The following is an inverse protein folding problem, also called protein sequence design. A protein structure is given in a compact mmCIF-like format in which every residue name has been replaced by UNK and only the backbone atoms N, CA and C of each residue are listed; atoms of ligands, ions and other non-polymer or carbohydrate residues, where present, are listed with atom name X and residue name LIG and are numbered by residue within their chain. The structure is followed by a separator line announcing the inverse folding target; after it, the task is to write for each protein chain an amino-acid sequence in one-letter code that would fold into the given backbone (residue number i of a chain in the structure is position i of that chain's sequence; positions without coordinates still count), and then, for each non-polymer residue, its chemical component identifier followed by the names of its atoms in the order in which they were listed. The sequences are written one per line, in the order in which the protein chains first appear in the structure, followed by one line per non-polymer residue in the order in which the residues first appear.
data_IF_640671280455
#
_entry.id   IF_640671280455
#
_cell.length_a   1.000
_cell.length_b   1.000
_cell.length_c   1.000
_cell.angle_alpha   90.00
_cell.angle_beta   90.00
_cell.angle_gamma   90.00
#
_symmetry.space_group_name_H-M   'P 1'
#
loop_
_entity.id
_entity.type
_entity.pdbx_description
1 polymer ?
#
# COMPACT_ATOMS: atom_id res chain seq x y z
N UNK A 1 10.90 19.42 2.65
CA UNK A 1 10.52 18.47 0.95
C UNK A 1 10.68 17.19 1.93
N UNK A 2 9.48 16.46 1.31
CA UNK A 2 9.43 14.98 1.77
C UNK A 2 10.14 14.21 0.76
N UNK A 3 10.87 13.19 1.27
CA UNK A 3 12.20 12.43 0.48
C UNK A 3 11.02 11.48 -0.27
N UNK A 4 10.68 11.81 -1.51
CA UNK A 4 9.29 10.53 -1.87
C UNK A 4 9.98 9.08 -2.04
N UNK A 5 11.79 8.83 -1.99
CA UNK A 5 12.46 7.81 -1.89
C UNK A 5 12.12 6.89 -0.13
N UNK A 6 12.30 7.68 0.46
CA UNK A 6 11.99 6.96 1.56
C UNK A 6 10.57 6.73 2.22
N UNK A 7 9.80 7.42 1.84
CA UNK A 7 8.64 7.33 2.04
C UNK A 7 7.98 5.94 1.24
N UNK A 8 8.16 6.44 0.26
CA UNK A 8 7.58 4.90 -1.08
C UNK A 8 8.01 3.82 -0.82
N UNK A 9 9.53 3.64 0.09
CA UNK A 9 10.22 2.51 0.73
C UNK A 9 9.50 1.87 2.29
N UNK A 10 8.87 2.94 2.94
CA UNK A 10 8.57 2.91 4.01
C UNK A 10 6.64 2.24 3.68
N UNK A 11 6.31 2.90 2.76
CA UNK A 11 5.15 2.59 2.83
C UNK A 11 4.79 1.18 1.68
N UNK A 12 5.67 1.17 1.05
CA UNK A 12 5.91 -0.43 0.68
C UNK A 12 5.99 -1.55 1.50
N UNK A 13 6.89 -1.02 2.49
CA UNK A 13 7.38 -2.25 3.44
C UNK A 13 5.83 -2.37 4.86
N UNK A 14 5.34 -1.67 4.90
CA UNK A 14 3.97 -1.10 5.77
C UNK A 14 3.26 -2.52 4.96
N UNK A 15 2.78 -1.70 3.75
CA UNK A 15 1.74 -2.69 3.15
C UNK A 15 2.06 -4.47 3.01
N UNK A 16 3.61 -4.67 2.71
CA UNK A 16 4.10 -5.70 2.20
C UNK A 16 3.84 -6.62 3.89
N UNK A 17 4.00 -5.79 5.10
CA UNK A 17 3.77 -6.44 6.62
C UNK A 17 2.39 -6.88 6.90
N UNK A 18 1.24 -5.57 6.36
CA UNK A 18 0.07 -5.64 6.30
C UNK A 18 -0.59 -6.96 6.03
N UNK A 19 0.00 -7.14 4.65
CA UNK A 19 -0.46 -8.52 3.83
C UNK A 19 -0.10 -9.79 4.57
N UNK A 20 0.85 -9.92 5.14
CA UNK A 20 1.68 -11.13 5.70
C UNK A 20 0.36 -11.47 6.86
N UNK A 21 0.18 -10.35 7.71
CA UNK A 21 -0.47 -10.29 9.02
C UNK A 21 -1.68 -10.41 8.52
N UNK A 22 -2.49 -10.09 7.57
CA UNK A 22 -4.13 -10.59 6.55
C UNK A 22 -3.95 -12.35 6.50
N UNK A 23 -2.28 -12.64 5.19
CA UNK A 23 -2.73 -13.92 5.17
C UNK A 23 -2.75 -15.11 6.49
N UNK A 24 -2.16 -14.58 7.55
CA UNK A 24 -2.33 -15.01 8.87
C UNK A 24 -3.39 -15.03 9.29
N UNK A 25 -3.36 -14.19 9.45
CA UNK A 25 -4.99 -14.08 10.00
C UNK A 25 -6.10 -14.99 9.10
N UNK A 26 -6.24 -14.96 8.02
CA UNK A 26 -7.23 -15.66 7.21
C UNK A 26 -6.53 -17.14 7.15
N UNK A 27 -5.44 -17.88 7.29
CA UNK A 27 -4.96 -18.94 8.00
C UNK A 27 -5.69 -19.22 9.15
N UNK A 28 -5.84 -18.56 10.09
CA UNK A 28 -6.08 -18.79 12.01
C UNK A 28 -7.55 -18.45 11.84
N UNK A 29 -8.28 -17.95 10.80
CA UNK A 29 -10.02 -18.21 11.12
C UNK A 29 -10.35 -18.95 9.65
N UNK A 30 -11.38 -20.00 10.34
CA UNK A 30 -11.85 -20.82 9.25
C UNK A 30 -13.32 -20.86 8.50
N UNK A 31 -12.97 -20.93 6.99
CA UNK A 31 -13.94 -21.73 6.16
C UNK A 31 -15.43 -21.05 5.57
N UNK A 32 -15.88 -19.38 6.21
CA UNK A 32 -16.99 -18.86 5.95
C UNK A 32 -17.04 -17.09 5.70
N UNK A 33 -15.56 -16.96 5.67
CA UNK A 33 -15.22 -15.34 5.01
C UNK A 33 -15.22 -14.62 3.64
N UNK A 34 -16.01 -13.64 3.26
CA UNK A 34 -15.56 -13.28 2.19
C UNK A 34 -14.06 -12.83 1.32
N UNK A 35 -13.26 -12.56 2.49
CA UNK A 35 -11.82 -12.32 2.21
C UNK A 35 -11.12 -12.49 1.16
N UNK A 36 -11.27 -14.16 1.16
CA UNK A 36 -10.77 -14.49 0.01
C UNK A 36 -11.31 -13.76 -1.71
N UNK A 37 -12.28 -13.59 -1.84
CA UNK A 37 -13.28 -12.71 -2.56
C UNK A 37 -12.31 -11.51 -2.81
N UNK A 38 -12.14 -10.44 -1.85
CA UNK A 38 -11.56 -9.35 -1.64
C UNK A 38 -9.62 -9.59 -2.38
N UNK A 39 -9.09 -10.75 -1.64
CA UNK A 39 -7.57 -10.61 -2.17
C UNK A 39 -7.90 -10.93 -3.58
N UNK A 40 -8.84 -12.01 -4.42
CA UNK A 40 -8.87 -12.46 -5.54
C UNK A 40 -9.54 -11.42 -6.24
N UNK A 41 -10.30 -10.14 -6.24
CA UNK A 41 -10.81 -9.07 -6.23
C UNK A 41 -9.54 -8.25 -6.59
N UNK A 42 -9.16 -8.00 -5.73
CA UNK A 42 -7.68 -6.88 -5.36
C UNK A 42 -6.76 -7.24 -6.42
N UNK A 43 -6.17 -8.06 -6.35
CA UNK A 43 -5.01 -9.33 -7.12
C UNK A 43 -5.69 -10.27 -7.87
N UNK A 44 -5.99 -10.20 -9.22
CA UNK A 44 -6.16 -10.99 -10.37
C UNK A 44 -5.77 -12.14 -10.74
N UNK A 45 -4.14 -12.09 -10.00
CA UNK A 45 -3.09 -13.62 -10.40
C UNK A 45 -3.49 -14.39 -8.61
N UNK A 46 -3.93 -13.81 -8.07
CA UNK A 46 -3.57 -14.38 -6.73
C UNK A 46 -4.91 -15.73 -6.68
N UNK A 47 -3.93 -16.69 -6.60
CA UNK A 47 -4.98 -18.07 -6.04
C UNK A 47 -4.46 -18.67 -4.76
N UNK A 48 -6.05 -18.31 -4.05
CA UNK A 48 -5.53 -18.86 -2.54
C UNK A 48 -4.99 -20.25 -2.75
N UNK A 49 -4.08 -20.50 -1.37
CA UNK A 49 -3.76 -21.69 -0.96
C UNK A 49 -2.55 -22.44 -1.64
N UNK A 50 -1.89 -21.20 -2.53
CA UNK A 50 -0.99 -21.62 -3.67
C UNK A 50 0.52 -21.03 -3.43
N UNK A 51 1.38 -21.38 -3.00
CA UNK A 51 3.01 -20.84 -2.67
C UNK A 51 3.21 -20.02 -3.31
N UNK A 52 2.73 -20.13 -5.13
CA UNK A 52 2.95 -19.24 -5.93
C UNK A 52 2.25 -17.82 -5.76
N UNK A 53 0.88 -18.28 -5.15
CA UNK A 53 -0.07 -16.54 -5.25
C UNK A 53 -0.01 -16.26 -4.19
N UNK A 54 1.01 -16.21 -2.88
CA UNK A 54 1.25 -15.39 -1.67
C UNK A 54 2.27 -14.73 -1.87
N UNK A 55 3.27 -15.24 -3.01
CA UNK A 55 4.74 -15.17 -3.21
C UNK A 55 4.05 -13.24 -4.34
N UNK A 56 3.01 -14.02 -4.85
CA UNK A 56 3.06 -12.35 -6.20
C UNK A 56 2.15 -11.88 -5.37
N UNK A 57 1.04 -12.39 -4.42
CA UNK A 57 0.63 -10.98 -3.82
C UNK A 57 1.28 -10.34 -2.68
N UNK A 58 2.42 -10.61 -2.58
CA UNK A 58 3.45 -9.76 -1.38
C UNK A 58 3.86 -8.94 -2.00
N UNK A 59 4.29 -9.48 -3.14
CA UNK A 59 4.91 -8.28 -4.37
C UNK A 59 3.96 -7.47 -5.18
N UNK A 60 3.17 -7.35 -5.23
CA UNK A 60 2.11 -6.77 -5.46
C UNK A 60 1.66 -5.69 -4.44
N UNK A 61 1.75 -6.22 -3.17
CA UNK A 61 1.21 -5.51 -2.12
C UNK A 61 2.37 -4.28 -1.95
N UNK A 62 3.69 -4.64 -2.13
CA UNK A 62 4.59 -4.13 -1.95
C UNK A 62 4.69 -3.11 -2.90
N UNK A 63 4.04 -3.09 -4.55
CA UNK A 63 4.07 -2.20 -5.49
C UNK A 63 3.26 -1.42 -5.25
N UNK A 64 1.83 -1.63 -4.76
CA UNK A 64 1.20 -0.86 -4.55
C UNK A 64 1.15 0.08 -3.40
N UNK A 65 2.09 -0.28 -1.73
CA UNK A 65 2.67 0.66 -1.36
C UNK A 65 3.69 1.88 -1.58
N UNK A 66 4.45 1.07 -2.65
CA UNK A 66 5.63 1.84 -3.42
C UNK A 66 4.78 2.89 -4.47
N UNK A 67 3.97 2.89 -5.42
CA UNK A 67 2.86 2.91 -5.78
C UNK A 67 2.70 4.44 -4.99
N UNK A 68 2.38 4.20 -3.68
CA UNK A 68 0.96 5.03 -3.04
C UNK A 68 1.97 6.56 -2.29
N UNK A 69 3.35 5.89 -1.90
CA UNK A 69 4.34 7.02 -1.50
C UNK A 69 4.93 7.82 -2.53
N UNK A 70 4.90 7.05 -3.76
CA UNK A 70 5.56 7.82 -5.23
C UNK A 70 4.40 9.00 -5.56
N UNK A 71 3.14 8.53 -5.30
CA UNK A 71 2.49 9.65 -5.91
C UNK A 71 1.73 10.47 -4.41
N UNK A 72 1.73 10.42 -3.89
CA UNK A 72 1.70 11.21 -1.93
C UNK A 72 2.78 12.07 -2.06
N UNK A 73 3.93 11.61 -2.26
CA UNK A 73 5.22 13.01 -1.98
C UNK A 73 4.73 13.87 -2.68
N UNK A 74 4.92 14.02 -4.17
CA UNK A 74 4.56 15.18 -4.85
C UNK A 74 2.92 15.63 -4.97
N UNK A 75 2.27 15.13 -4.63
CA UNK A 75 1.15 15.79 -4.34
C UNK A 75 1.51 16.65 -2.82
N UNK A 76 1.84 16.41 -1.67
CA UNK A 76 2.04 16.79 -0.81
C UNK A 76 3.07 18.03 -0.60
N UNK A 77 4.21 17.78 -1.53
CA UNK A 77 5.43 19.09 -2.05
C UNK A 77 4.60 20.06 -2.74
N UNK A 78 3.45 19.70 -3.63
CA UNK A 78 2.70 20.80 -4.69
C UNK A 78 1.81 21.43 -3.31
N UNK A 79 1.31 20.72 -2.70
CA UNK A 79 0.24 21.16 -1.61
C UNK A 79 0.88 21.78 -0.74
N UNK A 80 1.49 21.36 -0.16
CA UNK A 80 2.81 22.45 0.54
C UNK A 80 3.40 23.80 -0.19
N UNK A 81 3.62 23.60 -1.24
CA UNK A 81 4.12 24.85 -2.13
C UNK A 81 2.82 26.03 -2.18
N UNK A 82 2.04 25.64 -2.72
CA UNK A 82 0.82 26.21 -2.87
C UNK A 82 0.15 26.72 -1.32
N UNK A 83 -0.11 25.85 -0.40
CA UNK A 83 -0.41 26.64 0.98
C UNK A 83 0.49 27.47 1.55
N UNK A 84 2.09 26.93 1.37
CA UNK A 84 2.78 27.94 2.23
C UNK A 84 3.23 29.47 1.22
N UNK A 85 2.68 29.13 -0.23
CA UNK A 85 2.54 30.68 -0.83
C UNK A 85 1.36 31.94 -0.38
N UNK A 86 0.20 31.16 -0.28
CA UNK A 86 -0.70 31.71 0.25
C UNK A 86 -0.74 32.59 1.97
N UNK A 87 -0.05 31.96 2.79
CA UNK A 87 0.65 32.69 4.14
C UNK A 87 0.99 33.91 4.24
N UNK A 88 1.96 34.12 3.29
CA UNK A 88 2.83 35.29 2.71
C UNK A 88 1.96 36.84 2.28
N UNK A 89 0.74 36.75 1.55
CA UNK A 89 -0.22 37.92 1.52
C UNK A 89 -0.77 38.63 2.95
N UNK A 90 -0.77 37.84 3.77
CA UNK A 90 -1.39 38.28 5.22
C UNK A 90 -0.41 39.25 6.33
N UNK A 91 0.41 39.47 6.16
CA UNK A 91 1.27 40.21 7.17
C UNK A 91 2.03 41.57 6.88
#
# INVERSE_FOLDING_TARGET
MLNTRLVAWALGLFTAVTFIVCVIYGLMTPRSLHMHTFLEQVLPAFKWLTWWGFLLGLIESFLYGVYAGLVFCPIYNGLHRRFNLGQGEHE
#
